data_IF_244983998454
#
_entry.id   IF_244983998454
#
_cell.length_a   1.000
_cell.length_b   1.000
_cell.length_c   1.000
_cell.angle_alpha   90.00
_cell.angle_beta   90.00
_cell.angle_gamma   90.00
#
_symmetry.space_group_name_H-M   'P 1'
#
loop_
_entity.id
_entity.type
_entity.pdbx_description
1 polymer ?
#
# COMPACT_ATOMS: atom_id res chain seq x y z
N UNK A 1 27.47 -3.15 27.69
CA UNK A 1 27.65 -4.45 25.92
C UNK A 1 26.65 -4.08 25.15
N UNK A 2 27.12 -3.08 24.21
CA UNK A 2 26.01 -2.29 23.28
C UNK A 2 25.79 -2.69 22.40
N UNK A 3 25.04 -3.78 22.05
CA UNK A 3 24.62 -4.95 21.18
C UNK A 3 24.11 -3.92 20.03
N UNK A 4 24.76 -4.22 19.19
CA UNK A 4 24.35 -3.12 17.74
C UNK A 4 23.04 -3.84 17.48
N UNK A 5 21.94 -3.35 17.38
CA UNK A 5 20.75 -3.79 16.82
C UNK A 5 20.48 -3.60 15.60
N UNK A 6 20.46 -4.59 14.96
CA UNK A 6 20.39 -5.06 13.28
C UNK A 6 19.59 -4.15 12.95
N UNK A 7 19.78 -3.57 11.48
CA UNK A 7 18.18 -2.68 11.75
C UNK A 7 16.95 -3.33 10.62
N UNK A 8 15.82 -2.59 11.12
CA UNK A 8 14.86 -3.45 10.31
C UNK A 8 13.95 -3.08 9.68
N UNK A 9 13.87 -3.41 8.05
CA UNK A 9 13.62 -2.76 7.02
C UNK A 9 12.46 -4.25 6.92
N UNK A 10 10.81 -3.30 6.69
CA UNK A 10 9.87 -3.63 6.01
C UNK A 10 8.93 -3.60 5.01
N UNK A 11 7.94 -4.38 4.42
CA UNK A 11 7.12 -3.76 3.54
C UNK A 11 5.49 -3.98 4.04
N UNK A 12 5.39 -4.62 4.80
CA UNK A 12 4.26 -5.99 5.51
C UNK A 12 3.22 -5.40 4.79
N UNK A 13 2.36 -4.49 5.15
CA UNK A 13 1.06 -4.09 4.33
C UNK A 13 0.64 -4.03 2.57
N UNK A 14 2.08 -4.20 1.85
CA UNK A 14 1.99 -3.74 0.45
C UNK A 14 2.58 -5.31 -0.10
N UNK A 15 3.52 -5.79 0.87
CA UNK A 15 4.16 -7.37 0.60
C UNK A 15 3.68 -8.78 0.04
N UNK A 16 2.50 -8.26 -0.30
CA UNK A 16 1.90 -10.02 -1.00
C UNK A 16 2.18 -10.34 -2.12
N UNK A 17 2.05 -11.65 -2.42
CA UNK A 17 2.65 -12.64 -3.37
C UNK A 17 3.51 -12.23 -4.78
N UNK A 18 2.12 -11.47 -5.77
CA UNK A 18 2.78 -10.55 -6.86
C UNK A 18 4.00 -9.76 -6.70
N UNK A 19 3.72 -9.04 -5.64
CA UNK A 19 4.47 -7.69 -5.10
C UNK A 19 6.18 -7.69 -4.71
N UNK A 20 5.95 -8.98 -3.86
CA UNK A 20 6.85 -9.34 -2.99
C UNK A 20 8.23 -9.60 -3.95
N UNK A 21 8.37 -9.66 -5.22
CA UNK A 21 9.53 -9.93 -6.15
C UNK A 21 10.31 -8.54 -6.31
N UNK A 22 8.71 -7.34 -6.30
CA UNK A 22 9.30 -6.24 -6.80
C UNK A 22 10.14 -5.05 -5.62
N UNK A 23 9.30 -6.02 -4.73
CA UNK A 23 9.72 -5.07 -3.12
C UNK A 23 11.27 -5.29 -2.69
N UNK A 24 11.47 -6.57 -2.96
CA UNK A 24 12.80 -7.21 -3.07
C UNK A 24 14.43 -6.76 -4.20
N UNK A 25 13.68 -6.45 -4.53
CA UNK A 25 14.63 -5.53 -5.88
C UNK A 25 14.61 -3.72 -5.67
N UNK A 26 13.45 -3.23 -5.30
CA UNK A 26 13.26 -1.94 -4.49
C UNK A 26 14.45 -1.90 -3.36
N UNK A 27 14.15 -2.86 -2.20
CA UNK A 27 14.88 -3.04 -1.46
C UNK A 27 16.46 -3.01 -1.54
N UNK A 28 17.09 -3.84 -2.44
CA UNK A 28 18.31 -4.36 -2.62
C UNK A 28 18.83 -2.53 -3.47
N UNK A 29 18.47 -2.00 -4.23
CA UNK A 29 18.67 -0.91 -4.67
C UNK A 29 18.68 0.15 -3.35
N UNK A 30 17.62 0.20 -2.58
CA UNK A 30 17.71 1.11 -1.69
C UNK A 30 19.02 0.97 -0.88
N UNK A 31 18.97 -0.51 -0.19
CA UNK A 31 19.82 -0.93 0.67
C UNK A 31 21.54 -0.85 0.18
N UNK A 32 21.57 -0.92 -1.28
CA UNK A 32 22.66 -0.89 -2.04
C UNK A 32 23.38 0.96 -1.61
N UNK A 33 22.36 2.12 -2.07
CA UNK A 33 22.60 3.30 -1.81
C UNK A 33 22.95 3.44 -0.25
N UNK A 34 21.65 3.19 0.73
CA UNK A 34 22.40 3.28 2.09
C UNK A 34 23.60 2.66 2.68
N UNK A 35 24.13 1.75 2.44
CA UNK A 35 25.24 1.27 3.01
C UNK A 35 26.55 1.94 2.22
N UNK A 36 25.82 2.69 0.59
CA UNK A 36 27.02 3.33 -0.26
C UNK A 36 27.63 4.82 0.52
N UNK A 37 26.40 5.49 1.50
CA UNK A 37 26.77 6.20 2.69
C UNK A 37 27.08 6.23 3.99
N UNK A 38 27.47 4.97 4.20
CA UNK A 38 28.29 4.46 5.60
C UNK A 38 26.55 4.19 6.31
N UNK A 39 25.28 3.84 6.12
CA UNK A 39 23.55 3.79 6.72
C UNK A 39 23.88 1.77 6.59
N UNK A 40 23.98 1.58 8.06
CA UNK A 40 23.66 -0.18 8.19
C UNK A 40 22.46 -0.18 7.66
N UNK A 41 22.24 -1.11 7.42
CA UNK A 41 21.16 -1.46 6.45
C UNK A 41 20.63 -3.16 6.33
N UNK A 42 19.87 -3.92 6.76
CA UNK A 42 19.50 -5.42 6.22
C UNK A 42 19.84 -5.65 5.39
N UNK A 43 20.10 -6.98 5.05
CA UNK A 43 20.08 -8.06 3.66
C UNK A 43 18.72 -8.01 3.07
N UNK A 44 17.62 -8.36 4.02
CA UNK A 44 16.49 -8.72 3.73
C UNK A 44 15.51 -8.01 4.14
N UNK A 45 14.03 -7.96 3.39
CA UNK A 45 12.47 -7.44 4.17
C UNK A 45 12.72 -8.55 5.35
N UNK A 46 12.13 -8.08 6.46
CA UNK A 46 11.23 -8.51 7.71
C UNK A 46 9.73 -9.11 7.08
N UNK A 47 9.99 -9.84 6.95
CA UNK A 47 8.16 -10.65 6.95
C UNK A 47 7.44 -11.03 7.79
N UNK A 48 6.01 -11.14 7.62
CA UNK A 48 5.48 -12.37 8.06
C UNK A 48 4.54 -11.10 9.41
N UNK A 49 4.60 -11.84 10.89
CA UNK A 49 3.96 -10.75 11.87
C UNK A 49 4.79 -9.36 12.01
N UNK A 50 6.25 -10.56 11.85
CA UNK A 50 6.96 -9.09 12.22
C UNK A 50 6.91 -7.95 12.09
N UNK A 51 6.78 -7.52 10.47
CA UNK A 51 6.59 -6.69 9.36
C UNK A 51 5.94 -5.76 9.70
N UNK A 52 4.44 -5.89 11.08
CA UNK A 52 3.54 -4.92 11.20
C UNK A 52 4.03 -3.92 12.78
N UNK A 53 3.19 -4.56 13.61
CA UNK A 53 3.40 -3.80 14.87
C UNK A 53 4.80 -3.59 15.37
N UNK A 54 5.72 -4.96 15.45
CA UNK A 54 6.63 -5.23 16.24
C UNK A 54 7.57 -4.52 15.51
N UNK A 55 7.95 -4.15 13.69
CA UNK A 55 8.81 -3.40 12.84
C UNK A 55 8.33 -1.94 13.07
N UNK A 56 7.01 -1.57 13.37
CA UNK A 56 6.63 -0.37 13.28
C UNK A 56 7.26 0.35 14.45
N UNK A 57 7.05 -0.15 15.35
CA UNK A 57 7.77 -0.03 16.64
C UNK A 57 9.07 0.30 17.42
N UNK A 58 9.73 -0.56 16.75
CA UNK A 58 10.98 -0.99 16.63
C UNK A 58 12.11 0.28 16.66
N UNK A 59 12.73 0.31 18.07
CA UNK A 59 13.80 1.35 18.33
C UNK A 59 14.48 1.39 17.17
N UNK A 60 15.25 0.18 16.23
CA UNK A 60 15.92 -0.04 15.45
C UNK A 60 15.28 0.22 14.36
N UNK A 61 13.90 0.75 13.67
CA UNK A 61 13.53 0.58 12.78
C UNK A 61 14.22 1.65 11.49
N UNK A 62 14.36 1.04 10.24
CA UNK A 62 15.51 2.00 9.49
C UNK A 62 14.01 2.42 8.47
N UNK A 63 13.39 1.48 7.89
CA UNK A 63 12.37 1.45 6.86
C UNK A 63 11.13 0.82 7.42
N UNK A 64 9.79 1.59 7.18
CA UNK A 64 8.80 0.17 7.03
C UNK A 64 7.76 1.05 5.90
N UNK A 65 6.66 0.75 5.55
CA UNK A 65 4.93 1.19 5.09
C UNK A 65 4.30 0.46 5.87
N UNK A 66 3.40 1.53 5.99
CA UNK A 66 1.91 1.15 6.40
C UNK A 66 0.98 1.91 5.80
N UNK A 67 -0.25 1.90 6.10
CA UNK A 67 -1.05 2.21 5.22
C UNK A 67 -1.21 3.89 6.70
N UNK A 68 -1.95 4.56 5.88
CA UNK A 68 -2.04 6.26 6.32
C UNK A 68 -2.94 6.05 7.90
N UNK A 69 -3.92 4.66 8.44
CA UNK A 69 -4.71 4.58 9.42
C UNK A 69 -3.32 4.32 10.64
N UNK A 70 -2.74 3.04 10.54
CA UNK A 70 -1.97 3.04 11.74
C UNK A 70 -0.83 4.35 11.61
N UNK A 71 -0.90 4.77 10.60
CA UNK A 71 0.17 5.93 11.15
C UNK A 71 -0.31 7.38 11.80
N UNK A 72 -1.54 7.24 11.83
CA UNK A 72 -2.11 8.65 12.19
C UNK A 72 -2.60 8.18 13.66
N UNK A 73 -3.56 7.12 13.86
CA UNK A 73 -3.60 6.77 14.69
C UNK A 73 -2.89 6.14 15.91
N UNK A 74 -1.32 5.97 15.58
CA UNK A 74 -0.64 5.38 16.75
C UNK A 74 1.01 5.93 16.53
N UNK A 75 1.14 5.87 15.10
CA UNK A 75 2.82 5.92 14.45
C UNK A 75 3.59 7.76 14.33
N UNK A 76 1.99 8.65 14.32
CA UNK A 76 2.62 10.32 14.58
C UNK A 76 3.61 10.57 16.12
N UNK A 77 4.18 11.18 15.50
CA UNK A 77 5.39 11.78 16.56
C UNK A 77 6.02 10.13 17.21
N UNK A 78 6.18 9.27 16.79
CA UNK A 78 7.20 7.96 17.05
C UNK A 78 7.67 7.38 15.56
N UNK A 79 7.86 8.01 14.64
CA UNK A 79 8.44 7.50 13.55
C UNK A 79 8.47 8.88 12.55
N UNK A 80 9.69 8.77 11.39
CA UNK A 80 9.67 10.12 10.80
C UNK A 80 9.08 9.20 9.48
N UNK A 81 8.11 10.45 8.90
CA UNK A 81 7.17 10.48 7.62
C UNK A 81 8.76 10.38 6.50
N UNK A 82 9.00 10.13 5.73
CA UNK A 82 10.07 9.91 4.68
C UNK A 82 9.43 10.29 3.35
N UNK A 83 8.21 9.81 3.26
CA UNK A 83 7.39 9.71 1.60
C UNK A 83 6.02 8.73 1.21
N UNK A 84 5.60 9.28 0.80
CA UNK A 84 4.31 8.24 0.16
C UNK A 84 5.12 7.94 -1.16
N UNK A 85 4.97 5.73 -1.64
CA UNK A 85 5.58 5.51 -2.76
C UNK A 85 3.90 5.97 -3.83
N UNK A 86 5.10 6.61 -5.42
CA UNK A 86 4.04 6.96 -6.18
C UNK A 86 4.27 5.25 -6.90
N UNK A 87 2.88 4.93 -7.13
CA UNK A 87 2.84 3.58 -8.09
C UNK A 87 2.62 4.31 -9.32
N UNK A 88 2.51 5.65 -9.74
CA UNK A 88 2.64 6.06 -11.23
C UNK A 88 0.63 5.77 -11.59
N UNK A 89 -0.27 5.09 -10.77
CA UNK A 89 -1.64 5.32 -11.29
C UNK A 89 -2.50 5.85 -12.22
N UNK A 90 -2.32 5.65 -13.34
CA UNK A 90 -3.30 6.42 -14.35
C UNK A 90 -4.28 6.92 -13.90
N UNK A 91 -4.83 8.33 -14.30
CA UNK A 91 -5.47 9.12 -13.97
C UNK A 91 -5.34 9.91 -12.32
N UNK A 92 -4.16 9.39 -11.86
CA UNK A 92 -3.84 10.14 -10.75
C UNK A 92 -2.50 10.68 -10.48
N UNK A 93 -2.53 11.91 -9.39
CA UNK A 93 -1.16 12.71 -9.41
C UNK A 93 -0.71 11.96 -8.53
N UNK A 94 0.88 12.22 -8.90
CA UNK A 94 2.03 11.53 -7.50
C UNK A 94 1.67 11.15 -6.77
N UNK A 95 1.82 9.70 -5.98
CA UNK A 95 1.50 9.32 -5.02
C UNK A 95 0.31 9.02 -4.30
N UNK A 96 -0.73 9.68 -5.09
CA UNK A 96 -1.76 9.35 -5.21
C UNK A 96 -2.50 8.05 -6.19
N UNK A 97 -3.82 7.59 -5.91
CA UNK A 97 -4.24 5.96 -6.23
C UNK A 97 -6.24 6.78 -5.96
N UNK A 98 -7.33 6.06 -6.51
CA UNK A 98 -8.24 5.98 -6.15
C UNK A 98 -8.99 4.38 -5.87
N UNK A 99 -9.45 4.39 -4.92
CA UNK A 99 -10.31 2.82 -4.83
C UNK A 99 -11.00 2.87 -6.04
N UNK A 100 -11.29 1.47 -6.47
CA UNK A 100 -12.05 0.90 -7.27
C UNK A 100 -13.25 0.10 -6.92
N UNK A 101 -14.35 -0.17 -7.59
CA UNK A 101 -15.61 -1.17 -7.41
C UNK A 101 -15.74 -2.02 -8.40
N UNK A 102 -15.53 -2.99 -8.21
CA UNK A 102 -15.84 -3.84 -9.02
C UNK A 102 -17.06 -5.02 -9.20
N UNK A 103 -17.96 -4.88 -10.55
CA UNK A 103 -19.45 -5.82 -10.43
C UNK A 103 -18.93 -6.93 -11.76
N UNK A 104 -20.23 -7.77 -11.69
CA UNK A 104 -20.02 -8.34 -12.76
C UNK A 104 -20.32 -7.81 -13.78
N UNK A 105 -20.21 -7.95 -15.26
CA UNK A 105 -20.56 -7.36 -16.12
C UNK A 105 -21.74 -7.66 -16.73
N UNK A 106 -22.57 -9.21 -16.57
CA UNK A 106 -23.52 -9.49 -16.73
C UNK A 106 -24.30 -9.35 -15.47
N UNK A 107 -24.29 -8.36 -14.79
CA UNK A 107 -25.29 -8.24 -13.81
C UNK A 107 -25.55 -7.04 -13.89
N UNK A 108 -26.60 -6.74 -14.77
CA UNK A 108 -27.65 -5.38 -15.01
C UNK A 108 -27.71 -4.91 -14.01
N UNK A 109 -28.59 -5.78 -11.90
CA UNK A 109 -29.33 -5.03 -11.33
C UNK A 109 -28.32 -4.45 -10.53
N UNK A 110 -26.81 -5.12 -10.33
CA UNK A 110 -25.73 -4.69 -9.68
C UNK A 110 -25.36 -3.40 -10.24
N UNK A 111 -24.77 -3.75 -11.70
CA UNK A 111 -24.41 -2.79 -12.38
C UNK A 111 -24.98 -1.05 -11.96
N UNK A 112 -26.32 -1.27 -12.21
CA UNK A 112 -27.32 -0.09 -12.13
C UNK A 112 -27.82 0.31 -11.01
N UNK A 113 -27.49 -0.49 -9.92
CA UNK A 113 -27.42 -0.22 -8.81
C UNK A 113 -26.18 0.50 -8.14
N UNK A 114 -24.86 0.41 -8.58
CA UNK A 114 -23.30 1.09 -8.68
C UNK A 114 -23.79 2.57 -9.29
N UNK A 115 -24.28 2.62 -9.93
CA UNK A 115 -24.26 3.77 -10.66
C UNK A 115 -25.42 4.59 -10.11
N UNK A 116 -26.54 4.48 -9.83
CA UNK A 116 -27.24 5.12 -8.98
C UNK A 116 -26.79 5.42 -8.01
N UNK A 117 -25.93 4.74 -7.22
CA UNK A 117 -24.61 5.30 -5.97
C UNK A 117 -24.22 6.14 -6.32
N UNK A 118 -23.49 5.81 -7.38
CA UNK A 118 -22.38 6.57 -7.83
C UNK A 118 -23.01 7.98 -8.49
N UNK A 119 -24.07 8.08 -8.45
CA UNK A 119 -24.66 9.86 -8.99
C UNK A 119 -25.49 10.63 -8.09
N UNK A 120 -25.28 9.92 -6.62
CA UNK A 120 -25.65 10.80 -5.68
C UNK A 120 -24.58 11.83 -5.32
N UNK A 121 -24.83 13.05 -5.26
CA UNK A 121 -23.39 14.08 -4.96
C UNK A 121 -22.70 14.04 -3.85
N UNK A 122 -22.17 12.73 -3.51
CA UNK A 122 -21.30 12.41 -2.39
C UNK A 122 -20.58 11.84 -2.76
N UNK A 123 -20.41 11.32 -4.29
CA UNK A 123 -19.01 10.45 -4.78
C UNK A 123 -19.11 10.80 -6.14
N UNK A 124 -17.56 11.44 -6.39
CA UNK A 124 -16.74 11.45 -7.70
C UNK A 124 -16.23 10.65 -8.32
N UNK A 125 -16.66 10.37 -9.37
CA UNK A 125 -16.88 8.88 -10.24
C UNK A 125 -15.92 9.35 -11.24
N UNK A 126 -14.79 9.01 -11.43
CA UNK A 126 -13.51 8.90 -12.86
C UNK A 126 -13.07 7.05 -13.37
N UNK A 127 -13.37 7.28 -14.21
CA UNK A 127 -13.70 5.93 -15.06
C UNK A 127 -11.97 5.68 -15.84
N UNK A 128 -11.45 5.05 -15.52
CA UNK A 128 -9.83 4.27 -16.28
C UNK A 128 -10.18 3.33 -17.04
N UNK A 129 -9.30 2.86 -18.18
CA UNK A 129 -9.35 1.76 -18.65
C UNK A 129 -8.25 1.10 -18.95
N UNK A 130 -7.26 1.11 -17.95
CA UNK A 130 -6.19 -0.14 -17.73
C UNK A 130 -5.60 -0.60 -16.81
N UNK A 131 -5.91 -1.62 -16.66
CA UNK A 131 -6.92 -2.98 -17.74
C UNK A 131 -5.85 -4.35 -16.91
N UNK A 132 -4.63 -4.37 -17.07
CA UNK A 132 -3.69 -5.65 -16.92
C UNK A 132 -4.48 -6.23 -15.55
N UNK A 133 -4.25 -5.66 -14.31
CA UNK A 133 -4.26 -6.00 -13.36
C UNK A 133 -5.75 -6.06 -12.33
N UNK A 134 -6.81 -4.91 -12.92
CA UNK A 134 -7.99 -5.12 -12.18
C UNK A 134 -8.27 -6.85 -12.92
N UNK A 135 -7.67 -7.80 -14.21
CA UNK A 135 -7.69 -8.71 -14.49
C UNK A 135 -7.74 -9.49 -14.16
N UNK A 136 -6.55 -10.00 -12.59
CA UNK A 136 -6.11 -10.73 -12.27
C UNK A 136 -7.01 -11.38 -10.90
N UNK A 137 -7.51 -10.54 -10.73
CA UNK A 137 -8.09 -10.27 -9.00
C UNK A 137 -9.48 -10.92 -9.96
N UNK A 138 -9.85 -10.68 -10.40
CA UNK A 138 -10.96 -11.31 -11.10
C UNK A 138 -11.17 -12.87 -11.64
N UNK A 139 -10.31 -13.31 -11.50
CA UNK A 139 -9.77 -14.56 -11.98
C UNK A 139 -10.27 -15.87 -11.72
N UNK A 140 -10.48 -16.11 -10.40
CA UNK A 140 -10.49 -16.81 -9.41
C UNK A 140 -11.70 -17.55 -8.49
N UNK A 141 -12.42 -16.49 -8.00
CA UNK A 141 -13.78 -16.90 -7.38
C UNK A 141 -14.97 -15.45 -7.30
N UNK A 142 -16.10 -15.44 -7.47
CA UNK A 142 -17.25 -14.95 -7.69
C UNK A 142 -17.22 -13.76 -6.39
N UNK A 143 -17.76 -12.44 -6.47
CA UNK A 143 -18.24 -11.18 -6.12
C UNK A 143 -19.08 -10.79 -6.28
N UNK A 144 -19.84 -9.47 -5.32
CA UNK A 144 -21.18 -9.21 -5.76
C UNK A 144 -21.31 -7.68 -5.46
N UNK A 145 -19.74 -7.88 -4.44
CA UNK A 145 -19.35 -6.31 -4.90
C UNK A 145 -18.23 -6.29 -4.37
N UNK A 146 -16.72 -5.31 -4.73
CA UNK A 146 -15.40 -5.51 -4.12
C UNK A 146 -15.07 -4.06 -4.11
N UNK A 147 -15.18 -3.85 -3.31
CA UNK A 147 -14.29 -2.53 -2.76
C UNK A 147 -12.33 -2.46 -2.59
N UNK A 148 -11.97 -2.23 -3.56
CA UNK A 148 -10.09 -2.29 -3.19
C UNK A 148 -10.31 -0.95 -2.67
N UNK A 149 -9.49 -0.62 -1.63
CA UNK A 149 -9.04 0.80 -1.07
C UNK A 149 -7.46 0.17 -1.17
N UNK A 150 -6.66 1.10 -2.08
CA UNK A 150 -5.26 1.97 -2.02
C UNK A 150 -5.72 2.71 -0.79
N UNK A 151 -4.18 3.63 -0.12
CA UNK A 151 -4.62 4.79 1.01
C UNK A 151 -4.06 6.58 0.48
N UNK A 152 -4.63 7.16 0.90
CA UNK A 152 -5.14 9.14 0.46
C UNK A 152 -3.31 9.60 1.34
N UNK A 153 -2.54 10.49 0.61
CA UNK A 153 -1.66 11.30 0.65
C UNK A 153 -1.12 11.84 2.03
N UNK A 154 -2.21 11.88 2.73
CA UNK A 154 -2.32 12.76 4.04
C UNK A 154 -2.34 11.56 5.37
N UNK A 155 -3.06 10.46 5.42
CA UNK A 155 -3.94 9.88 5.92
C UNK A 155 -4.71 10.46 6.67
N UNK A 156 -5.34 11.11 6.23
CA UNK A 156 -7.18 11.47 6.63
C UNK A 156 -7.61 10.66 5.86
N UNK A 157 -7.58 9.52 4.80
CA UNK A 157 -8.50 8.76 4.41
C UNK A 157 -9.27 7.77 5.58
N UNK A 158 -8.76 7.45 7.18
CA UNK A 158 -9.41 6.74 7.48
C UNK A 158 -10.44 7.60 8.25
N UNK A 159 -11.55 6.97 8.47
CA UNK A 159 -12.63 7.36 9.41
C UNK A 159 -12.36 8.01 10.65
#
# INVERSE_FOLDING_TARGET
MNGILVPIASLGMYDFGPAMAANDRLWAGLRGRLRAVGVAAPDALTRGEGAFWPAWEAPNLLLSQTCGYPFRARLVGRVTYVGTPDYGVEGCAPGQYRSVFVVRRDDPAESALLQELMRRPTALVAWERDLRHARAALAVMNFDVVVADTHLPDGSGCL
#
